data_IF_473262826177
#
_entry.id   IF_473262826177
#
_cell.length_a   1.000
_cell.length_b   1.000
_cell.length_c   1.000
_cell.angle_alpha   90.00
_cell.angle_beta   90.00
_cell.angle_gamma   90.00
#
_symmetry.space_group_name_H-M   'P 1'
#
loop_
_entity.id
_entity.type
_entity.pdbx_description
1 polymer ?
#
# COMPACT_ATOMS: atom_id res chain seq x y z
N UNK A 1 -21.42 -4.87 15.92
CA UNK A 1 -20.24 -3.64 16.11
C UNK A 1 -19.52 -3.13 14.87
N UNK A 2 -20.42 -3.66 13.74
CA UNK A 2 -19.57 -3.40 12.55
C UNK A 2 -19.30 -2.41 11.80
N UNK A 3 -20.34 -1.44 12.79
CA UNK A 3 -19.62 0.03 12.08
C UNK A 3 -18.01 0.76 13.01
N UNK A 4 -18.43 0.37 14.04
CA UNK A 4 -16.60 0.31 14.93
C UNK A 4 -15.86 -0.45 13.82
N UNK A 5 -15.76 -1.47 13.78
CA UNK A 5 -14.77 -2.41 12.79
C UNK A 5 -14.73 -1.45 11.72
N UNK A 6 -15.36 -1.06 10.86
CA UNK A 6 -14.94 -0.49 9.81
C UNK A 6 -13.88 0.61 9.83
N UNK A 7 -14.92 1.46 10.91
CA UNK A 7 -13.83 3.01 11.22
C UNK A 7 -12.51 2.55 11.75
N UNK A 8 -11.93 1.85 12.52
CA UNK A 8 -10.84 1.55 13.12
C UNK A 8 -10.02 0.92 12.23
N UNK A 9 -10.72 -0.48 11.48
CA UNK A 9 -9.68 -0.69 10.64
C UNK A 9 -9.19 0.41 9.16
N UNK A 10 -10.14 1.14 8.69
CA UNK A 10 -10.47 1.92 8.01
C UNK A 10 -9.16 2.89 8.19
N UNK A 11 -9.02 3.56 9.42
CA UNK A 11 -7.97 4.00 10.24
C UNK A 11 -6.58 3.63 9.83
N UNK A 12 -6.30 2.11 10.37
CA UNK A 12 -5.31 1.60 10.23
C UNK A 12 -4.65 1.48 8.66
N UNK A 13 -5.38 1.08 7.64
CA UNK A 13 -5.45 1.15 6.81
C UNK A 13 -4.65 2.38 6.03
N UNK A 14 -5.58 3.63 6.20
CA UNK A 14 -5.23 5.08 5.34
C UNK A 14 -4.11 5.12 6.13
N UNK A 15 -3.71 5.08 7.63
CA UNK A 15 -2.26 5.00 8.12
C UNK A 15 -1.14 4.15 7.54
N UNK A 16 -1.42 2.94 7.35
CA UNK A 16 -0.39 1.96 6.85
C UNK A 16 -0.14 2.51 5.15
N UNK A 17 -1.49 2.95 4.23
CA UNK A 17 -1.09 3.15 3.06
C UNK A 17 0.08 4.96 3.35
N UNK A 18 -0.57 5.88 4.04
CA UNK A 18 0.52 6.86 4.28
C UNK A 18 1.88 6.53 4.31
N UNK A 19 2.52 5.88 5.30
CA UNK A 19 4.08 4.96 5.57
C UNK A 19 3.90 4.05 4.44
N UNK A 20 3.43 3.61 4.25
CA UNK A 20 4.13 2.65 2.38
C UNK A 20 4.27 3.58 1.44
N UNK A 21 3.51 5.03 1.38
CA UNK A 21 3.86 5.82 0.49
C UNK A 21 4.98 6.70 0.68
N UNK A 22 5.36 6.67 1.86
CA UNK A 22 6.70 7.59 2.54
C UNK A 22 7.58 6.42 1.87
N UNK A 23 7.99 5.25 2.35
CA UNK A 23 8.87 4.27 1.82
C UNK A 23 9.12 4.38 0.10
N UNK A 24 7.96 4.33 -0.60
CA UNK A 24 7.73 4.19 -1.92
C UNK A 24 8.36 5.37 -2.73
N UNK A 25 8.10 6.52 -1.87
CA UNK A 25 8.52 7.91 -2.63
C UNK A 25 10.31 7.66 -2.24
N UNK A 26 10.86 7.43 -1.25
CA UNK A 26 12.04 7.00 -0.99
C UNK A 26 13.34 6.18 -1.79
N UNK A 27 12.18 5.23 -2.49
CA UNK A 27 12.47 4.10 -3.58
C UNK A 27 12.30 4.81 -4.67
N UNK A 28 11.77 5.33 -5.51
CA UNK A 28 11.45 6.21 -6.74
C UNK A 28 12.90 7.55 -6.53
N UNK A 29 12.85 8.04 -5.14
CA UNK A 29 13.44 9.29 -5.19
C UNK A 29 12.92 10.32 -5.54
N UNK A 30 11.54 10.46 -4.99
CA UNK A 30 10.30 11.14 -5.88
C UNK A 30 10.97 12.49 -5.30
N UNK A 31 10.67 13.52 -5.60
CA UNK A 31 10.54 15.27 -5.37
C UNK A 31 10.11 15.51 -4.09
N UNK A 32 10.71 15.33 -2.71
CA UNK A 32 10.03 15.55 -1.61
C UNK A 32 9.85 17.45 -1.03
N UNK A 33 10.84 18.08 -2.01
CA UNK A 33 9.96 19.63 -2.18
C UNK A 33 8.70 19.84 -2.94
N UNK A 34 7.95 18.93 -2.74
CA UNK A 34 6.50 18.90 -3.35
C UNK A 34 5.77 18.49 -1.83
N UNK A 35 4.28 19.87 -1.84
CA UNK A 35 3.53 19.66 -0.59
C UNK A 35 3.13 18.44 0.02
N UNK A 36 2.85 17.58 -1.15
CA UNK A 36 2.27 16.07 -1.02
C UNK A 36 3.16 15.68 -0.29
N UNK A 37 4.21 15.48 -0.76
CA UNK A 37 5.44 14.70 -0.60
C UNK A 37 5.89 15.03 1.17
N UNK A 38 5.59 16.19 1.62
CA UNK A 38 5.91 17.30 2.57
C UNK A 38 4.95 16.48 3.76
N UNK A 39 3.80 16.62 3.04
CA UNK A 39 2.90 16.26 4.17
C UNK A 39 2.72 14.60 4.30
N UNK A 40 3.07 14.07 3.51
CA UNK A 40 3.23 12.35 3.71
C UNK A 40 4.63 11.99 5.23
N UNK A 41 5.24 12.81 4.70
CA UNK A 41 6.60 13.20 5.30
C UNK A 41 6.59 13.38 7.12
N UNK A 42 5.56 14.88 7.19
CA UNK A 42 5.01 15.27 8.29
C UNK A 42 4.04 14.60 9.28
N UNK A 43 3.41 13.96 8.55
CA UNK A 43 2.12 12.80 8.78
C UNK A 43 3.19 11.54 9.76
N UNK A 44 3.86 11.23 9.04
CA UNK A 44 4.71 9.97 9.72
C UNK A 44 5.72 10.19 10.35
N UNK A 45 6.57 11.27 10.43
CA UNK A 45 7.23 11.62 11.34
C UNK A 45 7.56 11.55 12.97
N UNK A 46 6.15 11.84 13.51
CA UNK A 46 5.84 11.83 15.05
C UNK A 46 6.27 10.30 15.80
N UNK A 47 5.84 9.20 14.72
CA UNK A 47 5.80 7.56 14.88
C UNK A 47 7.65 7.60 14.82
N UNK A 48 7.54 7.64 13.14
CA UNK A 48 8.76 7.21 12.67
C UNK A 48 10.09 7.55 13.26
N UNK A 49 9.97 8.84 13.70
CA UNK A 49 11.29 9.80 13.88
C UNK A 49 12.00 9.00 15.05
N UNK A 50 11.18 8.86 16.15
CA UNK A 50 11.64 8.18 17.56
C UNK A 50 12.56 6.67 17.08
N UNK A 51 11.88 6.00 16.02
CA UNK A 51 12.52 4.77 15.91
C UNK A 51 13.64 4.71 14.94
N UNK A 52 13.72 5.74 14.09
CA UNK A 52 14.83 5.71 13.24
C UNK A 52 16.29 5.70 14.07
N UNK A 53 16.09 6.17 15.29
CA UNK A 53 17.25 6.02 16.11
C UNK A 53 17.80 5.06 16.59
N UNK A 54 16.98 3.76 16.16
CA UNK A 54 17.45 2.56 16.69
C UNK A 54 17.60 1.92 15.81
N UNK A 55 17.03 2.34 14.13
CA UNK A 55 16.90 1.30 13.57
C UNK A 55 16.85 2.10 11.83
N UNK A 56 18.57 2.26 11.50
CA UNK A 56 18.68 2.83 10.45
C UNK A 56 18.43 2.61 9.39
N UNK A 57 18.12 3.49 8.23
CA UNK A 57 17.56 2.76 6.97
C UNK A 57 18.41 2.43 6.25
N UNK A 58 18.69 1.18 5.21
CA UNK A 58 18.79 0.34 4.35
C UNK A 58 19.60 0.59 3.45
N UNK A 59 19.84 1.69 2.59
CA UNK A 59 19.86 1.77 1.22
C UNK A 59 18.58 2.55 0.98
N UNK A 60 17.73 2.95 -0.16
CA UNK A 60 16.91 3.70 -0.57
C UNK A 60 15.62 3.38 0.66
N UNK A 61 15.47 2.24 1.92
CA UNK A 61 13.92 1.55 2.12
C UNK A 61 14.14 2.01 3.52
N UNK A 62 13.49 2.91 3.47
CA UNK A 62 13.27 3.13 5.29
C UNK A 62 12.57 2.21 6.08
N UNK A 63 13.57 1.44 6.65
CA UNK A 63 13.38 0.14 7.59
C UNK A 63 12.56 0.14 8.72
N UNK A 64 13.19 1.67 9.16
CA UNK A 64 11.89 2.07 10.21
C UNK A 64 10.63 2.32 10.32
N UNK A 65 10.14 2.48 9.07
CA UNK A 65 8.98 3.19 8.54
C UNK A 65 8.11 2.07 7.92
N UNK A 66 9.00 0.83 7.46
CA UNK A 66 8.42 -0.18 7.06
C UNK A 66 8.35 -1.49 8.28
N UNK A 67 8.79 -1.51 9.37
CA UNK A 67 8.65 -1.96 10.54
C UNK A 67 7.37 -1.53 11.32
N UNK A 68 7.23 -0.38 11.48
CA UNK A 68 6.24 0.32 11.86
C UNK A 68 4.98 0.14 10.78
N UNK A 69 5.12 0.37 10.00
CA UNK A 69 3.82 -0.72 9.29
C UNK A 69 3.69 -1.95 9.16
N UNK A 70 4.65 -3.07 9.65
CA UNK A 70 4.22 -4.45 9.75
C UNK A 70 3.56 -4.15 10.76
N UNK A 71 3.91 -3.69 11.84
CA UNK A 71 3.35 -3.76 13.04
C UNK A 71 1.96 -3.44 13.20
N UNK A 72 1.63 -2.47 12.55
CA UNK A 72 -0.13 -1.71 12.37
C UNK A 72 -0.40 -2.52 11.34
N UNK A 73 -0.29 -3.38 10.74
CA UNK A 73 -0.74 -4.93 9.98
C UNK A 73 -0.96 -6.15 10.67
N UNK A 74 -0.22 -5.80 11.83
CA UNK A 74 -0.36 -7.10 13.27
C UNK A 74 -1.56 -6.39 13.76
N UNK A 75 -1.25 -5.03 14.55
CA UNK A 75 -2.41 -4.79 15.31
C UNK A 75 -4.08 -4.67 14.33
N UNK A 76 -3.84 -4.65 12.83
CA UNK A 76 -5.47 -4.19 12.18
C UNK A 76 -5.72 -5.60 12.22
N UNK A 77 -5.18 -6.92 12.19
CA UNK A 77 -5.72 -8.29 12.29
C UNK A 77 -5.88 -8.64 13.74
N UNK A 78 -5.21 -8.58 14.64
CA UNK A 78 -5.26 -8.27 16.25
C UNK A 78 -6.50 -8.03 16.24
N UNK A 79 -6.94 -6.78 16.24
CA UNK A 79 -8.03 -5.88 16.19
C UNK A 79 -9.44 -6.53 15.48
N UNK A 80 -9.19 -7.14 14.36
CA UNK A 80 -10.15 -7.61 13.62
C UNK A 80 -10.84 -8.84 14.81
N UNK A 81 -9.90 -9.92 14.56
CA UNK A 81 -9.82 -11.00 15.95
C UNK A 81 -10.63 -10.90 16.93
N UNK A 82 -10.24 -9.60 17.81
CA UNK A 82 -11.13 -9.11 18.75
C UNK A 82 -12.29 -9.05 18.26
N UNK A 83 -12.86 -8.10 17.38
CA UNK A 83 -13.71 -7.60 17.31
C UNK A 83 -14.73 -8.51 16.77
N UNK A 84 -14.06 -9.80 16.28
CA UNK A 84 -14.93 -10.98 15.56
C UNK A 84 -15.23 -12.03 16.55
N UNK A 85 -14.71 -12.31 17.75
CA UNK A 85 -14.39 -12.86 18.97
C UNK A 85 -13.39 -14.40 18.45
N UNK A 86 -12.82 -14.27 17.32
CA UNK A 86 -11.85 -15.03 16.86
C UNK A 86 -10.28 -15.25 17.60
N UNK A 87 -9.97 -14.01 18.24
CA UNK A 87 -9.02 -14.54 19.52
C UNK A 87 -8.57 -15.34 19.85
N UNK A 88 -9.05 -16.47 20.40
CA UNK A 88 -8.48 -17.95 20.55
C UNK A 88 -7.98 -18.21 19.28
N UNK A 89 -7.86 -18.14 18.13
CA UNK A 89 -7.10 -18.63 17.33
C UNK A 89 -5.76 -17.57 16.97
N UNK A 90 -5.34 -17.03 17.83
CA UNK A 90 -3.75 -16.08 17.53
C UNK A 90 -2.67 -17.47 17.96
N UNK A 91 -2.41 -17.55 16.77
CA UNK A 91 -1.26 -18.63 16.14
C UNK A 91 -0.05 -18.45 15.87
N UNK A 92 0.97 -19.07 15.15
CA UNK A 92 2.15 -19.42 14.41
C UNK A 92 1.79 -18.86 12.71
N UNK A 93 0.57 -18.56 12.57
CA UNK A 93 -0.01 -17.95 11.50
C UNK A 93 -0.26 -16.45 11.18
N UNK A 94 -0.13 -15.70 12.38
CA UNK A 94 -0.59 -14.45 12.36
C UNK A 94 1.13 -13.49 11.83
N UNK A 95 2.33 -13.99 12.14
CA UNK A 95 3.21 -13.36 11.29
C UNK A 95 3.07 -13.48 9.68
N UNK A 96 3.26 -14.76 9.15
CA UNK A 96 2.64 -14.59 7.54
C UNK A 96 1.57 -14.05 7.13
N UNK A 97 0.80 -14.04 7.76
CA UNK A 97 -0.23 -12.74 7.45
C UNK A 97 -0.40 -11.61 7.55
N UNK A 98 0.27 -11.19 8.42
CA UNK A 98 0.59 -10.05 8.84
C UNK A 98 1.39 -9.37 7.16
N UNK A 99 2.39 -10.38 7.07
CA UNK A 99 3.62 -9.75 5.77
C UNK A 99 3.17 -10.17 4.63
N UNK A 100 1.66 -11.00 3.88
CA UNK A 100 0.59 -10.98 3.47
C UNK A 100 -0.03 -9.86 3.27
N UNK A 101 -0.63 -8.84 4.31
CA UNK A 101 -1.19 -7.89 4.19
C UNK A 101 -0.58 -6.78 4.10
N UNK A 102 0.77 -6.59 4.12
CA UNK A 102 1.64 -5.39 4.35
C UNK A 102 2.05 -5.57 2.79
N UNK A 103 1.92 -6.50 1.95
CA UNK A 103 2.52 -6.70 0.89
C UNK A 103 1.04 -6.41 0.08
N UNK A 104 -0.18 -7.02 0.36
CA UNK A 104 -1.64 -6.35 0.18
C UNK A 104 -1.73 -4.55 -0.10
N UNK A 105 -1.06 -4.27 0.96
CA UNK A 105 -1.32 -2.79 0.98
C UNK A 105 -0.33 -2.09 0.17
N UNK A 106 0.78 -2.61 -0.18
CA UNK A 106 1.62 -2.57 -1.26
C UNK A 106 1.31 -2.71 -2.80
N UNK A 107 0.83 -3.41 -2.98
CA UNK A 107 0.07 -4.09 -4.17
C UNK A 107 -1.14 -3.01 -4.25
N UNK A 108 -2.30 -2.55 -3.62
CA UNK A 108 -3.45 -1.88 -3.44
C UNK A 108 -2.67 -0.10 -3.55
N UNK A 109 -1.69 0.49 -2.82
CA UNK A 109 -1.14 1.53 -3.05
C UNK A 109 -1.22 2.03 -4.51
N UNK A 110 -0.12 1.08 -4.53
CA UNK A 110 0.76 1.09 -6.24
C UNK A 110 -0.59 1.05 -7.51
N UNK A 111 -1.83 0.18 -7.31
CA UNK A 111 -2.79 0.12 -8.04
C UNK A 111 -3.48 0.89 -8.03
N UNK A 112 -3.85 1.74 -7.14
CA UNK A 112 -4.54 3.25 -6.71
C UNK A 112 -4.01 4.18 -7.50
N UNK A 113 -2.50 4.69 -7.32
CA UNK A 113 -1.55 5.67 -7.91
C UNK A 113 -1.98 5.55 -9.06
N UNK A 114 -1.51 4.50 -9.96
CA UNK A 114 -1.58 3.88 -11.26
C UNK A 114 -2.80 4.98 -11.86
N UNK A 115 -4.35 3.88 -11.25
CA UNK A 115 -5.63 4.36 -11.45
C UNK A 115 -5.74 5.75 -11.18
N UNK A 116 -5.03 6.91 -10.55
CA UNK A 116 -5.47 8.10 -10.23
C UNK A 116 -4.81 9.11 -11.49
N UNK A 117 -3.51 8.25 -11.74
CA UNK A 117 -2.72 8.72 -12.67
C UNK A 117 -3.15 8.45 -14.17
N UNK A 118 -4.18 7.76 -14.58
CA UNK A 118 -4.57 7.37 -15.73
C UNK A 118 -5.82 8.41 -15.70
N UNK A 119 -7.11 8.45 -14.75
CA UNK A 119 -8.38 9.56 -14.81
C UNK A 119 -7.59 10.80 -14.85
N UNK A 120 -6.85 11.12 -13.98
CA UNK A 120 -5.89 12.76 -14.16
C UNK A 120 -5.35 13.08 -15.54
N UNK A 121 -5.04 11.77 -16.48
CA UNK A 121 -4.45 11.94 -17.46
C UNK A 121 -5.33 12.65 -19.18
N UNK A 122 -6.75 12.43 -18.14
CA UNK A 122 -8.11 12.62 -19.08
C UNK A 122 -8.77 14.39 -18.75
N UNK A 123 -8.20 14.46 -17.24
CA UNK A 123 -8.68 15.81 -16.80
C UNK A 123 -7.72 17.01 -16.49
N UNK A 124 -6.48 16.65 -16.44
CA UNK A 124 -5.42 17.71 -16.26
C UNK A 124 -4.33 17.44 -17.42
N UNK A 125 -3.91 18.84 -18.15
CA UNK A 125 -3.10 19.05 -18.66
C UNK A 125 -1.79 19.48 -17.91
N UNK A 126 -1.30 18.90 -16.95
CA UNK A 126 0.30 18.41 -16.41
C UNK A 126 0.83 19.95 -16.02
N UNK A 127 -0.59 20.63 -15.57
CA UNK A 127 -0.26 21.91 -14.78
C UNK A 127 -0.39 21.98 -13.25
N UNK A 128 -0.41 20.62 -12.29
CA UNK A 128 -0.94 20.78 -11.09
C UNK A 128 0.66 19.53 -10.31
N UNK A 129 1.10 20.24 -9.44
CA UNK A 129 2.47 19.92 -8.78
C UNK A 129 2.03 18.24 -8.10
N UNK A 130 1.11 17.86 -8.29
CA UNK A 130 0.34 16.30 -7.70
C UNK A 130 0.15 15.63 -8.95
N UNK A 131 0.81 15.90 -9.98
CA UNK A 131 0.52 15.31 -11.34
C UNK A 131 1.70 15.04 -11.64
N UNK A 132 2.43 16.04 -11.58
CA UNK A 132 4.19 15.28 -11.62
C UNK A 132 4.72 14.57 -10.89
N UNK A 133 4.15 14.17 -8.85
CA UNK A 133 4.56 13.63 -8.06
C UNK A 133 4.15 12.19 -8.36
N UNK A 134 2.90 12.42 -8.93
CA UNK A 134 2.08 10.56 -9.36
C UNK A 134 3.07 9.89 -10.96
N UNK A 135 3.72 10.86 -11.54
CA UNK A 135 4.15 10.80 -12.93
C UNK A 135 5.63 9.89 -12.47
N UNK A 136 6.22 10.79 -11.35
CA UNK A 136 7.45 9.96 -10.48
C UNK A 136 7.03 8.78 -9.98
N UNK A 137 6.14 8.32 -9.55
CA UNK A 137 5.62 7.56 -8.33
C UNK A 137 5.24 6.24 -9.20
N UNK A 138 5.28 6.32 -10.34
CA UNK A 138 4.77 5.47 -11.09
C UNK A 138 5.09 4.98 -12.42
N UNK A 139 6.26 6.19 -12.97
CA UNK A 139 7.14 5.39 -13.90
C UNK A 139 7.88 4.30 -13.73
N UNK A 140 8.09 3.83 -12.79
CA UNK A 140 9.18 2.86 -12.13
C UNK A 140 8.81 1.66 -12.86
N UNK A 141 7.01 1.50 -12.76
CA UNK A 141 6.25 0.39 -12.86
C UNK A 141 6.01 0.51 -14.36
N UNK A 142 5.71 1.35 -15.10
CA UNK A 142 5.09 2.00 -16.16
C UNK A 142 6.33 1.94 -17.47
N UNK A 143 7.25 2.20 -17.02
CA UNK A 143 8.48 2.68 -18.26
C UNK A 143 8.65 1.49 -18.55
N UNK A 144 8.73 -0.07 -18.27
CA UNK A 144 9.11 -1.24 -18.57
C UNK A 144 8.23 -1.67 -19.42
N UNK A 145 7.02 -1.30 -19.41
CA UNK A 145 5.72 -1.73 -20.02
C UNK A 145 5.63 -1.39 -21.56
N UNK A 146 5.74 0.47 -21.43
CA UNK A 146 5.91 2.00 -22.49
C UNK A 146 6.57 1.24 -23.02
N UNK A 147 7.92 0.42 -22.99
CA UNK A 147 9.23 0.33 -23.91
C UNK A 147 8.55 -0.86 -25.23
N UNK A 148 7.21 -1.41 -24.94
CA UNK A 148 7.17 -2.95 -25.10
C UNK A 148 5.56 -2.26 -26.11
N UNK A 149 4.80 -1.76 -25.87
CA UNK A 149 3.49 -0.78 -26.24
C UNK A 149 3.51 0.50 -25.96
N UNK A 150 3.77 0.90 -26.69
CA UNK A 150 4.16 2.73 -26.80
C UNK A 150 2.29 3.22 -26.74
N UNK A 151 2.26 4.48 -26.29
CA UNK A 151 0.63 5.16 -25.83
C UNK A 151 0.00 5.01 -27.69
N UNK A 152 -0.88 4.20 -27.89
CA UNK A 152 -1.78 4.77 -28.91
C UNK A 152 -2.97 5.78 -28.85
N UNK A 153 -3.06 6.86 -29.26
CA UNK A 153 -4.14 7.39 -29.40
C UNK A 153 -4.27 8.72 -28.33
N UNK A 154 -3.22 8.72 -27.55
CA UNK A 154 -2.94 9.66 -26.22
C UNK A 154 -3.67 8.78 -24.94
N UNK A 155 -4.14 7.47 -25.03
CA UNK A 155 -4.06 6.77 -24.48
C UNK A 155 -3.30 5.73 -23.63
N UNK A 156 -3.07 5.69 -22.27
CA UNK A 156 -1.65 5.38 -22.28
C UNK A 156 -2.02 3.83 -21.86
N UNK A 157 -2.22 2.52 -22.69
CA UNK A 157 -2.38 1.35 -22.29
C UNK A 157 -1.34 0.43 -21.34
N UNK A 158 -0.05 1.00 -21.05
CA UNK A 158 0.54 0.77 -20.15
C UNK A 158 -0.08 0.50 -18.66
N UNK A 159 -0.63 1.30 -18.55
CA UNK A 159 -1.28 1.78 -17.12
C UNK A 159 -2.86 0.47 -17.11
N UNK A 160 -3.07 0.02 -18.27
CA UNK A 160 -4.03 -0.84 -17.94
C UNK A 160 -3.26 -2.39 -17.84
N UNK A 161 -2.19 -2.85 -18.47
CA UNK A 161 -1.61 -3.65 -18.11
C UNK A 161 -1.11 -3.58 -17.18
N UNK A 162 -0.72 -3.17 -16.53
CA UNK A 162 0.41 -3.25 -14.60
C UNK A 162 -0.80 -3.11 -14.07
N UNK A 163 -2.15 -2.81 -14.11
CA UNK A 163 -3.40 -3.49 -13.38
C UNK A 163 -3.90 -4.07 -13.47
N UNK A 164 -3.58 -4.88 -14.50
CA UNK A 164 -4.12 -6.37 -14.52
C UNK A 164 -3.10 -6.89 -14.18
N UNK A 165 -1.80 -7.17 -14.06
CA UNK A 165 -0.69 -7.44 -13.38
C UNK A 165 -1.39 -7.91 -12.33
N UNK A 166 -1.07 -6.29 -11.26
CA UNK A 166 -1.75 -5.99 -9.84
C UNK A 166 -3.26 -7.13 -9.43
N UNK A 167 -3.86 -6.99 -10.45
CA UNK A 167 -5.25 -7.95 -10.36
C UNK A 167 -4.67 -9.28 -10.07
N UNK A 168 -4.03 -9.80 -11.06
CA UNK A 168 -3.12 -11.17 -11.07
C UNK A 168 -2.71 -11.99 -10.04
N UNK A 169 -1.74 -10.98 -9.29
CA UNK A 169 -1.15 -10.73 -7.96
C UNK A 169 -1.56 -11.03 -6.97
N UNK A 170 -3.44 -10.34 -6.84
CA UNK A 170 -3.77 -10.18 -5.59
C UNK A 170 -4.81 -11.42 -5.53
N UNK A 171 -4.99 -12.12 -7.02
CA UNK A 171 -5.45 -13.24 -7.14
C UNK A 171 -4.56 -14.52 -6.38
N UNK A 172 -3.60 -14.19 -6.96
CA UNK A 172 -2.61 -15.51 -6.55
C UNK A 172 -2.04 -15.49 -4.60
N UNK A 173 -2.40 -13.87 -4.26
CA UNK A 173 -2.07 -13.62 -3.19
C UNK A 173 -3.49 -14.26 -2.25
N UNK A 174 -4.25 -14.21 -2.74
CA UNK A 174 -5.81 -14.83 -1.97
C UNK A 174 -5.28 -16.28 -1.93
N UNK A 175 -5.15 -17.21 -3.15
CA UNK A 175 -4.55 -18.51 -2.94
C UNK A 175 -3.93 -18.30 -1.97
N UNK A 176 -2.64 -17.77 -1.82
CA UNK A 176 -1.49 -18.57 -0.64
C UNK A 176 -2.16 -18.10 0.78
N UNK A 177 -3.28 -17.16 1.16
CA UNK A 177 -3.12 -16.75 2.04
C UNK A 177 -4.44 -17.79 2.53
N UNK A 178 -5.11 -18.55 1.75
CA UNK A 178 -6.16 -19.57 1.93
C UNK A 178 -5.29 -20.52 2.16
N UNK A 179 -4.09 -21.38 1.73
CA UNK A 179 -3.32 -21.89 2.02
C UNK A 179 -2.83 -21.97 3.25
N UNK A 180 -2.35 -20.87 3.81
CA UNK A 180 -1.81 -20.41 5.10
C UNK A 180 -2.77 -20.78 6.61
N UNK A 181 -3.82 -19.86 6.04
CA UNK A 181 -4.88 -19.79 7.08
C UNK A 181 -6.39 -19.79 6.43
N UNK A 182 -7.14 -20.50 6.12
CA UNK A 182 -8.55 -20.14 5.34
C UNK A 182 -9.27 -19.75 6.12
N UNK A 183 -9.56 -19.82 7.93
CA UNK A 183 -10.30 -19.03 8.77
C UNK A 183 -10.09 -17.78 8.69
N UNK A 184 -9.00 -17.67 8.88
CA UNK A 184 -8.22 -16.35 9.35
C UNK A 184 -8.32 -15.61 8.23
N UNK A 185 -8.32 -15.92 6.97
CA UNK A 185 -8.30 -14.94 5.64
C UNK A 185 -9.66 -15.15 4.97
N UNK A 186 -10.98 -15.86 5.64
CA UNK A 186 -12.82 -15.60 5.42
C UNK A 186 -12.76 -14.54 6.32
N UNK A 187 -12.26 -14.70 7.23
CA UNK A 187 -12.53 -13.29 8.80
C UNK A 187 -11.84 -11.66 8.25
N UNK A 188 -11.10 -11.87 7.64
CA UNK A 188 -10.18 -10.47 7.09
C UNK A 188 -11.22 -10.06 5.70
N UNK A 189 -11.65 -10.85 4.83
CA UNK A 189 -12.63 -10.39 4.14
C UNK A 189 -13.57 -9.80 4.26
N UNK A 190 -14.16 -10.31 5.29
CA UNK A 190 -15.88 -10.05 6.14
C UNK A 190 -15.76 -8.93 6.44
N UNK A 191 -14.50 -8.22 7.19
CA UNK A 191 -14.15 -7.17 7.63
C UNK A 191 -13.45 -5.93 6.79
N UNK A 192 -13.38 -6.65 5.95
CA UNK A 192 -12.62 -5.48 4.87
C UNK A 192 -11.06 -4.67 4.29
N UNK A 193 -10.14 -5.90 5.73
CA UNK A 193 -9.02 -6.00 6.18
C UNK A 193 -8.11 -6.20 4.59
N UNK A 194 -8.95 -7.23 3.65
CA UNK A 194 -8.12 -8.11 2.72
C UNK A 194 -8.41 -7.80 1.71
#
# INVERSE_FOLDING_TARGET
MQTLVFIVTTLFQLYIFVLLLRVWMQCVRADFYNPFSQFVVKATQPIVGPLRRLIPSVGSIDTATLLVAFVLSIADIIFGMWATNMLPAIGLTLLPMALILLLTYIGKLIFWMILIRAILSWVSQGRNPVDYLLFQLTEPLMAPIRRIIPAMGGLDFSAMIVMFILIALNYLRVDVSLMIDPSLTAMLFSIGIM
#
